data_IF_192813514035
#
_entry.id   IF_192813514035
#
_cell.length_a   1.000
_cell.length_b   1.000
_cell.length_c   1.000
_cell.angle_alpha   90.00
_cell.angle_beta   90.00
_cell.angle_gamma   90.00
#
_symmetry.space_group_name_H-M   'P 1'
#
loop_
_entity.id
_entity.type
_entity.pdbx_description
1 polymer ?
#
# COMPACT_ATOMS: atom_id res chain seq x y z
N UNK A 1 0.58 5.28 -17.83
CA UNK A 1 1.02 4.89 -16.69
C UNK A 1 0.93 3.20 -17.05
N UNK A 2 -0.86 2.88 -16.71
CA UNK A 2 -1.22 1.43 -16.34
C UNK A 2 -0.62 0.15 -17.60
N UNK A 3 -0.81 0.82 -18.98
CA UNK A 3 -0.30 0.05 -20.01
C UNK A 3 1.31 -0.03 -20.30
N UNK A 4 2.05 1.05 -19.41
CA UNK A 4 3.33 0.55 -18.98
C UNK A 4 3.89 -1.08 -18.13
N UNK A 5 2.93 -0.24 -17.17
CA UNK A 5 2.88 -1.27 -15.86
C UNK A 5 2.63 -2.79 -16.25
N UNK A 6 1.55 -3.09 -17.58
CA UNK A 6 1.39 -4.06 -17.96
C UNK A 6 2.36 -5.15 -19.21
N UNK A 7 3.56 -4.14 -19.11
CA UNK A 7 4.77 -4.94 -20.03
C UNK A 7 5.55 -5.72 -19.01
N UNK A 8 5.10 -5.79 -17.56
CA UNK A 8 5.91 -6.51 -16.13
C UNK A 8 6.03 -8.08 -16.51
N UNK A 9 7.17 -9.25 -15.88
CA UNK A 9 7.11 -10.28 -16.53
C UNK A 9 6.52 -10.79 -15.56
N UNK A 10 5.68 -11.76 -16.04
CA UNK A 10 4.92 -13.11 -14.85
C UNK A 10 5.57 -14.40 -15.31
N UNK A 11 5.01 -15.44 -14.41
CA UNK A 11 5.04 -17.01 -14.97
C UNK A 11 4.97 -17.37 -15.83
N UNK A 12 5.00 -17.80 -16.99
CA UNK A 12 4.67 -18.16 -18.08
C UNK A 12 3.22 -16.87 -18.66
N UNK A 13 3.70 -15.96 -18.82
CA UNK A 13 3.24 -14.50 -19.01
C UNK A 13 1.27 -14.56 -18.41
N UNK A 14 1.63 -15.32 -17.34
CA UNK A 14 0.20 -15.20 -16.76
C UNK A 14 -0.78 -14.39 -16.31
N UNK A 15 0.33 -12.84 -16.17
CA UNK A 15 -0.51 -11.95 -15.67
C UNK A 15 -1.20 -11.55 -14.75
N UNK A 16 -1.13 -12.20 -13.27
CA UNK A 16 -2.21 -12.53 -12.41
C UNK A 16 -2.89 -11.25 -11.78
N UNK A 17 -2.13 -10.01 -11.96
CA UNK A 17 -2.80 -8.98 -11.43
C UNK A 17 -3.86 -8.34 -12.35
N UNK A 18 -4.60 -7.95 -11.28
CA UNK A 18 -6.50 -7.30 -11.04
C UNK A 18 -6.02 -6.29 -11.01
N UNK A 19 -6.05 -5.17 -11.37
CA UNK A 19 -6.01 -3.33 -11.10
C UNK A 19 -7.50 -3.09 -10.86
N UNK A 20 -8.10 -2.49 -9.46
CA UNK A 20 -8.87 -1.24 -9.80
C UNK A 20 -8.51 0.08 -9.46
N UNK A 21 -8.96 0.62 -10.12
CA UNK A 21 -8.56 2.35 -9.81
C UNK A 21 -9.19 3.25 -10.07
N UNK A 22 -9.73 3.83 -8.59
CA UNK A 22 -11.02 4.65 -7.87
C UNK A 22 -10.30 6.37 -7.78
N UNK A 23 -11.24 6.53 -8.23
CA UNK A 23 -11.34 8.56 -8.14
C UNK A 23 -12.52 9.16 -7.89
N UNK A 24 -12.68 10.47 -8.02
CA UNK A 24 -13.78 11.06 -7.47
C UNK A 24 -14.31 10.61 -6.44
N UNK A 25 -15.60 10.53 -6.24
CA UNK A 25 -16.84 10.75 -5.48
C UNK A 25 -16.75 8.91 -5.20
N UNK A 26 -16.76 8.30 -5.58
CA UNK A 26 -16.10 6.65 -5.87
C UNK A 26 -15.17 6.28 -4.68
N UNK A 27 -14.03 7.24 -4.96
CA UNK A 27 -12.71 6.93 -4.07
C UNK A 27 -13.07 7.58 -2.80
N UNK A 28 -13.78 8.49 -2.17
CA UNK A 28 -14.51 9.78 -1.66
C UNK A 28 -15.14 8.23 -0.49
N UNK A 29 -15.95 7.38 -1.10
CA UNK A 29 -16.84 7.14 -0.26
C UNK A 29 -16.13 5.72 0.15
N UNK A 30 -15.34 5.00 -0.82
CA UNK A 30 -14.30 4.05 -0.02
C UNK A 30 -13.13 4.36 0.87
N UNK A 31 -12.93 5.46 0.68
CA UNK A 31 -12.51 6.35 2.44
C UNK A 31 -13.19 5.89 3.35
N UNK A 32 -14.34 6.64 3.48
CA UNK A 32 -15.58 6.93 4.17
C UNK A 32 -15.76 5.08 5.08
N UNK A 33 -15.68 4.50 3.65
CA UNK A 33 -16.26 3.13 4.69
C UNK A 33 -15.13 2.25 4.56
N UNK A 34 -13.78 2.51 4.64
CA UNK A 34 -12.40 1.85 5.24
C UNK A 34 -12.60 2.43 6.55
N UNK A 35 -12.47 3.92 6.96
CA UNK A 35 -12.66 4.25 8.14
C UNK A 35 -13.53 3.50 9.42
N UNK A 36 -14.63 3.43 8.72
CA UNK A 36 -15.92 2.94 9.35
C UNK A 36 -15.74 1.37 9.52
N UNK A 37 -14.97 0.91 9.08
CA UNK A 37 -14.48 -0.83 9.11
C UNK A 37 -13.16 -1.00 9.98
N UNK A 38 -12.33 0.62 9.88
CA UNK A 38 -11.68 -0.05 10.92
C UNK A 38 -11.75 1.01 12.41
N UNK A 39 -13.05 1.82 12.55
CA UNK A 39 -13.10 1.81 13.84
C UNK A 39 -14.32 0.85 14.58
N UNK A 40 -14.61 0.21 13.76
CA UNK A 40 -15.38 -0.89 13.89
C UNK A 40 -14.62 -2.70 14.24
N UNK A 41 -13.40 -2.36 13.89
CA UNK A 41 -12.10 -3.35 13.84
C UNK A 41 -12.90 -4.50 13.00
N UNK A 42 -13.44 -4.58 11.71
CA UNK A 42 -13.58 -5.28 10.73
C UNK A 42 -13.05 -5.28 9.77
N UNK A 43 -11.57 -5.83 10.04
CA UNK A 43 -10.38 -6.53 9.19
C UNK A 43 -10.89 -8.00 8.91
N UNK A 44 -10.43 -7.83 7.36
CA UNK A 44 -10.66 -8.52 6.52
C UNK A 44 -9.79 -8.87 5.75
N UNK A 45 -8.19 -9.50 6.04
CA UNK A 45 -7.16 -9.97 5.81
C UNK A 45 -7.15 -11.00 4.54
N UNK A 46 -6.63 -10.79 3.45
CA UNK A 46 -6.99 -12.31 2.37
C UNK A 46 -5.58 -12.79 2.44
N UNK A 47 -4.20 -12.35 2.84
CA UNK A 47 -2.73 -12.86 2.78
C UNK A 47 -2.20 -12.36 4.07
N UNK A 48 -1.97 -13.47 5.09
CA UNK A 48 -1.92 -13.00 6.54
C UNK A 48 -0.86 -12.35 6.44
N UNK A 49 -1.21 -11.81 7.63
CA UNK A 49 -0.24 -10.52 8.63
C UNK A 49 0.29 -11.09 9.47
N UNK A 50 1.65 -11.31 10.27
CA UNK A 50 2.06 -11.19 11.98
C UNK A 50 3.33 -10.66 12.06
N UNK A 51 3.36 -9.77 12.78
CA UNK A 51 4.92 -9.71 13.55
C UNK A 51 5.74 -10.43 13.66
N UNK A 52 5.38 -11.58 13.81
CA UNK A 52 6.25 -12.94 13.70
C UNK A 52 7.35 -12.99 12.48
N UNK A 53 6.36 -12.84 11.52
CA UNK A 53 6.63 -12.91 10.18
C UNK A 53 8.37 -11.95 9.76
N UNK A 54 8.84 -11.16 10.19
CA UNK A 54 10.13 -10.49 10.58
C UNK A 54 11.19 -11.06 11.52
N UNK A 55 12.30 -11.59 10.96
CA UNK A 55 13.34 -11.68 11.25
C UNK A 55 13.86 -10.60 12.17
N UNK A 56 14.78 -10.81 13.17
CA UNK A 56 15.72 -10.09 13.66
C UNK A 56 15.72 -8.28 13.10
N UNK A 57 16.90 -9.03 11.65
CA UNK A 57 17.04 -7.92 10.98
C UNK A 57 15.75 -6.94 10.43
N UNK A 58 14.87 -7.68 10.39
CA UNK A 58 13.81 -6.89 9.53
C UNK A 58 12.86 -5.95 10.45
N UNK A 59 13.12 -6.75 11.61
CA UNK A 59 12.12 -5.81 12.44
C UNK A 59 12.90 -4.51 13.29
N UNK A 60 14.61 -4.59 13.10
CA UNK A 60 14.96 -3.37 13.46
C UNK A 60 14.95 -2.34 12.01
N UNK A 61 15.09 -2.54 11.17
CA UNK A 61 15.05 -1.47 10.07
C UNK A 61 13.54 -1.14 9.59
N UNK A 62 12.26 -2.28 10.48
CA UNK A 62 11.04 -1.77 10.67
C UNK A 62 10.83 -0.21 11.39
N UNK A 63 11.76 -0.51 12.59
CA UNK A 63 11.39 0.35 13.97
C UNK A 63 12.35 1.44 13.32
N UNK A 64 13.76 1.57 12.61
CA UNK A 64 14.23 2.85 12.49
C UNK A 64 13.39 3.46 11.50
N UNK A 65 12.53 2.93 10.55
CA UNK A 65 11.86 3.37 9.37
C UNK A 65 10.44 4.19 10.61
N UNK A 66 10.06 3.54 11.09
CA UNK A 66 9.33 4.20 11.96
C UNK A 66 9.22 5.30 12.99
N UNK A 67 10.62 5.32 13.48
CA UNK A 67 11.53 6.62 14.12
C UNK A 67 11.46 7.39 12.94
N UNK A 68 12.22 7.17 12.11
CA UNK A 68 12.09 8.65 11.18
C UNK A 68 10.72 8.97 10.74
N UNK A 69 10.13 8.11 10.40
CA UNK A 69 8.57 8.71 9.70
C UNK A 69 7.47 9.34 11.04
N UNK A 70 7.73 9.37 12.43
CA UNK A 70 7.01 9.97 13.33
C UNK A 70 7.55 10.72 14.04
N UNK A 71 8.96 10.35 13.73
CA UNK A 71 10.29 11.58 14.52
C UNK A 71 9.62 13.12 13.81
N UNK A 72 9.80 12.91 11.96
CA UNK A 72 9.11 14.02 11.08
C UNK A 72 7.93 14.77 11.61
N UNK A 73 7.14 13.61 11.69
CA UNK A 73 5.81 14.71 12.36
C UNK A 73 5.38 14.68 13.74
N UNK A 74 6.66 14.80 14.69
CA UNK A 74 6.90 15.39 15.86
C UNK A 74 5.71 14.22 16.58
N UNK A 75 5.61 13.02 16.52
CA UNK A 75 4.58 11.50 17.27
C UNK A 75 5.77 10.95 17.65
N UNK A 76 5.24 11.13 19.22
CA UNK A 76 5.59 10.52 20.06
C UNK A 76 4.90 8.74 19.94
N UNK A 77 6.04 7.60 20.56
CA UNK A 77 5.53 6.67 20.76
C UNK A 77 4.15 6.35 21.77
N UNK A 78 4.15 6.79 22.62
CA UNK A 78 3.06 7.13 23.50
C UNK A 78 1.56 8.14 22.88
N UNK A 79 2.37 8.92 21.64
CA UNK A 79 0.81 9.76 21.33
C UNK A 79 -0.02 8.83 20.23
N UNK A 80 -0.91 7.91 21.41
CA UNK A 80 -2.22 7.33 20.47
C UNK A 80 -2.71 7.85 19.94
N UNK A 81 -3.37 8.85 19.88
CA UNK A 81 -4.22 9.71 19.17
C UNK A 81 -3.54 10.73 18.27
N UNK A 82 -2.55 10.92 18.36
CA UNK A 82 -1.72 11.09 16.91
C UNK A 82 -1.73 9.81 15.85
N UNK A 83 -1.13 8.92 16.25
CA UNK A 83 -0.92 7.66 15.96
C UNK A 83 -2.28 7.01 15.19
N UNK A 84 -3.74 7.15 15.78
CA UNK A 84 -4.39 7.04 15.17
C UNK A 84 -5.14 7.87 14.59
N UNK A 85 -4.99 8.87 14.08
CA UNK A 85 -4.89 10.00 13.42
C UNK A 85 -4.25 10.04 11.91
N UNK A 86 -3.26 9.32 11.95
CA UNK A 86 -1.99 9.04 10.91
C UNK A 86 -2.55 7.72 10.31
N UNK A 87 -2.97 6.79 11.19
CA UNK A 87 -4.16 5.23 10.20
C UNK A 87 -5.07 5.90 9.75
N UNK A 88 -6.02 7.55 10.11
CA UNK A 88 -7.12 7.43 9.53
C UNK A 88 -6.76 8.08 8.39
N UNK A 89 -5.43 8.93 8.36
CA UNK A 89 -5.04 9.83 7.14
C UNK A 89 -4.75 8.51 6.30
N UNK A 90 -3.66 7.82 6.26
CA UNK A 90 -3.24 6.32 5.81
C UNK A 90 -4.57 5.81 5.01
N UNK A 91 -5.69 5.33 5.48
CA UNK A 91 -6.90 5.13 5.17
C UNK A 91 -8.11 6.15 4.34
N UNK A 92 -7.57 7.37 4.40
CA UNK A 92 -7.99 8.41 3.51
C UNK A 92 -6.97 8.81 2.29
N UNK A 93 -5.95 7.52 2.19
CA UNK A 93 -4.55 7.76 0.76
C UNK A 93 -4.12 8.74 1.13
N UNK A 94 -4.32 9.04 2.21
CA UNK A 94 -2.90 10.53 2.36
C UNK A 94 -3.98 11.61 1.55
N UNK A 95 -5.24 11.88 1.25
CA UNK A 95 -5.67 12.56 0.51
C UNK A 95 -5.25 12.58 -0.95
N UNK A 96 -4.66 11.52 -1.59
CA UNK A 96 -4.15 11.54 -2.94
C UNK A 96 -5.87 11.40 -3.78
N UNK A 97 -5.60 11.76 -5.11
CA UNK A 97 -7.12 11.92 -5.63
C UNK A 97 -7.41 10.67 -6.26
N UNK A 98 -6.34 9.73 -6.07
CA UNK A 98 -6.96 8.54 -7.18
C UNK A 98 -5.84 7.23 -5.98
N UNK A 99 -6.33 6.06 -6.19
CA UNK A 99 -5.93 5.24 -5.49
C UNK A 99 -6.47 3.90 -6.41
N UNK A 100 -5.62 2.63 -6.27
CA UNK A 100 -5.82 1.96 -7.17
C UNK A 100 -5.14 0.39 -6.71
N UNK A 101 -6.10 -0.72 -6.39
CA UNK A 101 -5.89 -1.66 -5.68
C UNK A 101 -5.63 -2.90 -6.23
N UNK A 102 -4.83 -3.74 -5.89
CA UNK A 102 -3.80 -4.53 -6.38
C UNK A 102 -4.21 -5.65 -6.25
N UNK A 103 -4.98 -6.68 -6.99
CA UNK A 103 -5.86 -8.19 -6.67
C UNK A 103 -4.79 -9.43 -7.45
N UNK A 104 -4.91 -10.07 -6.52
CA UNK A 104 -4.23 -11.49 -6.99
C UNK A 104 -4.85 -12.65 -8.07
N UNK A 105 -5.24 -12.47 -8.91
CA UNK A 105 -6.01 -13.56 -8.95
C UNK A 105 -5.31 -15.19 -9.12
N UNK A 106 -5.98 -16.28 -8.80
CA UNK A 106 -6.02 -17.58 -8.43
C UNK A 106 -5.75 -17.31 -6.83
N UNK A 107 -4.61 -18.50 -6.56
CA UNK A 107 -4.21 -19.38 -5.62
C UNK A 107 -3.83 -17.89 -4.57
N UNK A 108 -3.13 -16.62 -4.90
CA UNK A 108 -1.99 -15.22 -4.14
C UNK A 108 -1.11 -16.06 -3.41
N UNK A 109 -0.91 -17.60 -3.41
CA UNK A 109 0.37 -18.20 -2.92
C UNK A 109 1.50 -17.34 -3.78
N UNK A 110 2.99 -17.53 -2.99
CA UNK A 110 4.13 -17.00 -3.29
C UNK A 110 4.56 -16.58 -4.07
N UNK A 111 4.31 -17.65 -5.84
CA UNK A 111 4.97 -17.21 -6.72
C UNK A 111 3.44 -16.13 -7.67
N UNK A 112 2.28 -16.06 -7.50
CA UNK A 112 1.49 -15.70 -7.81
C UNK A 112 1.23 -14.09 -7.04
N UNK A 113 1.97 -13.56 -6.11
CA UNK A 113 1.96 -12.58 -5.22
C UNK A 113 3.06 -12.06 -5.80
N UNK A 114 4.58 -12.96 -5.80
CA UNK A 114 5.85 -12.41 -6.38
C UNK A 114 5.08 -11.66 -7.99
N UNK A 115 4.50 -12.23 -9.02
CA UNK A 115 4.02 -11.95 -9.57
C UNK A 115 3.51 -10.41 -9.92
N UNK A 116 2.63 -10.51 -9.19
CA UNK A 116 1.99 -8.85 -8.64
C UNK A 116 2.78 -8.19 -8.12
N UNK A 117 3.54 -8.13 -7.19
CA UNK A 117 4.88 -7.71 -6.75
C UNK A 117 5.55 -7.08 -8.03
N UNK A 118 6.31 -7.65 -8.98
CA UNK A 118 6.63 -6.99 -9.90
C UNK A 118 5.83 -6.04 -11.04
N UNK A 119 4.70 -6.47 -11.42
CA UNK A 119 3.41 -5.48 -11.52
C UNK A 119 3.97 -4.25 -10.76
N UNK A 120 3.58 -4.29 -9.75
CA UNK A 120 3.39 -3.06 -8.48
C UNK A 120 4.52 -2.56 -8.83
N UNK A 121 5.87 -2.99 -8.57
CA UNK A 121 7.09 -2.24 -8.91
C UNK A 121 6.76 -1.14 -10.49
N UNK A 122 6.64 -2.04 -11.31
CA UNK A 122 6.73 -1.63 -12.82
C UNK A 122 5.55 -0.51 -12.69
N UNK A 123 5.07 -0.46 -11.67
CA UNK A 123 3.31 0.25 -11.58
C UNK A 123 3.91 1.55 -11.11
N UNK A 124 4.42 1.76 -10.07
CA UNK A 124 5.25 2.84 -8.97
C UNK A 124 6.32 3.28 -10.11
N UNK A 125 7.23 2.97 -10.38
CA UNK A 125 8.15 3.52 -11.58
C UNK A 125 8.07 4.40 -12.99
N UNK A 126 6.84 3.70 -13.87
CA UNK A 126 6.03 3.88 -14.10
C UNK A 126 5.47 5.17 -14.53
N UNK A 127 4.92 5.55 -13.04
CA UNK A 127 4.24 7.08 -12.21
C UNK A 127 5.52 7.82 -11.83
N UNK A 128 6.29 7.36 -11.49
CA UNK A 128 7.81 8.83 -11.26
C UNK A 128 7.79 8.70 -12.49
N UNK A 129 8.40 8.09 -13.54
CA UNK A 129 8.37 8.33 -14.98
C UNK A 129 7.57 9.52 -15.74
N UNK A 130 5.82 9.80 -15.40
CA UNK A 130 5.57 10.66 -15.45
C UNK A 130 4.87 11.97 -14.32
N UNK A 131 5.99 12.26 -13.61
CA UNK A 131 6.08 12.91 -12.27
C UNK A 131 5.05 12.64 -11.08
N UNK A 132 4.91 11.52 -11.04
CA UNK A 132 3.24 11.38 -10.78
C UNK A 132 3.78 10.70 -8.93
N UNK A 133 3.63 11.12 -8.03
CA UNK A 133 3.89 10.56 -6.55
C UNK A 133 3.31 9.14 -6.21
N UNK A 134 3.27 8.43 -5.51
CA UNK A 134 2.58 6.70 -4.92
C UNK A 134 3.47 6.56 -3.77
N UNK A 135 2.33 5.86 -3.32
CA UNK A 135 2.74 5.17 -1.54
C UNK A 135 1.88 3.86 -2.17
N UNK A 136 2.57 2.90 -2.20
CA UNK A 136 2.36 1.57 -1.90
C UNK A 136 1.97 1.33 -0.29
N UNK A 137 0.58 0.60 -0.37
CA UNK A 137 0.37 0.61 1.21
C UNK A 137 -0.32 -1.29 1.41
N UNK A 138 0.33 -1.21 2.80
CA UNK A 138 0.03 -2.74 2.83
C UNK A 138 -1.54 -2.47 3.81
N UNK A 139 -1.74 -1.72 4.71
CA UNK A 139 -3.12 -1.08 5.59
C UNK A 139 -4.09 -1.36 4.54
N UNK A 140 -4.26 -1.16 3.59
CA UNK A 140 -5.69 -1.02 2.83
C UNK A 140 -5.84 -2.66 2.39
N UNK A 141 -4.78 -3.73 2.52
CA UNK A 141 -5.16 -4.88 2.41
C UNK A 141 -5.71 -5.19 3.31
N UNK A 142 -5.85 -4.78 4.31
CA UNK A 142 -6.23 -5.41 5.74
C UNK A 142 -7.47 -5.45 5.81
N UNK A 143 -8.55 -4.75 4.76
CA UNK A 143 -9.82 -4.48 4.56
C UNK A 143 -10.41 -4.97 3.05
N UNK A 144 -9.85 -6.07 2.85
CA UNK A 144 -9.86 -6.73 1.44
C UNK A 144 -11.47 -6.66 0.90
N UNK A 145 -12.59 -7.52 1.99
CA UNK A 145 -14.18 -7.46 1.98
C UNK A 145 -15.03 -5.93 1.68
N UNK A 146 -14.49 -5.23 2.83
CA UNK A 146 -14.43 -3.77 2.71
C UNK A 146 -14.38 -2.76 0.96
N UNK A 147 -13.00 -3.14 0.35
CA UNK A 147 -12.72 -2.35 -0.91
C UNK A 147 -13.41 -3.44 -1.75
N UNK A 148 -14.05 -5.13 -1.89
CA UNK A 148 -14.71 -5.56 -2.83
C UNK A 148 -15.83 -5.04 -2.76
N UNK A 149 -16.66 -4.84 -1.64
CA UNK A 149 -18.07 -4.50 -1.69
C UNK A 149 -18.09 -2.70 -1.92
N UNK A 150 -17.11 -1.89 -1.65
CA UNK A 150 -17.51 -0.87 -2.49
C UNK A 150 -16.93 -0.40 -4.03
N UNK A 151 -16.37 -1.58 -4.13
CA UNK A 151 -15.93 -1.96 -6.24
C UNK A 151 -16.87 -3.00 -6.69
N UNK A 152 -17.53 -3.80 -6.17
CA UNK A 152 -18.73 -4.42 -6.32
C UNK A 152 -17.33 -5.56 -7.49
N UNK A 153 -16.54 -5.43 -6.48
CA UNK A 153 -15.61 -6.47 -7.16
C UNK A 153 -15.32 -8.10 -6.24
N UNK A 154 -15.57 -8.98 -6.54
CA UNK A 154 -15.35 -10.36 -5.85
C UNK A 154 -14.37 -10.99 -6.13
N UNK A 155 -13.25 -10.64 -7.12
CA UNK A 155 -12.29 -11.64 -7.77
C UNK A 155 -10.84 -11.30 -6.46
N UNK A 156 -10.07 -12.62 -6.27
CA UNK A 156 -8.87 -12.70 -6.21
C UNK A 156 -8.60 -12.27 -4.84
N UNK A 157 -7.25 -12.45 -4.30
CA UNK A 157 -6.79 -11.93 -2.96
C UNK A 157 -6.33 -10.42 -3.56
N UNK A 158 -6.58 -9.55 -2.11
CA UNK A 158 -6.15 -8.37 -2.13
C UNK A 158 -4.51 -8.45 -1.54
N UNK A 159 -3.88 -7.47 -2.24
CA UNK A 159 -2.48 -7.62 -2.07
C UNK A 159 -1.88 -6.32 -1.41
N UNK A 160 -2.21 -5.32 -1.72
CA UNK A 160 -2.06 -4.28 -1.57
C UNK A 160 -2.71 -2.90 -2.39
N UNK A 161 -3.24 -1.75 -1.96
CA UNK A 161 -3.64 -0.64 -2.53
C UNK A 161 -2.07 0.11 -2.76
N UNK A 162 -2.55 1.57 -3.69
CA UNK A 162 -1.52 2.56 -3.74
C UNK A 162 -2.28 3.57 -4.24
N UNK A 163 -1.99 4.74 -3.29
CA UNK A 163 -2.10 5.81 -3.21
C UNK A 163 -1.68 6.88 -4.28
N UNK A 164 -2.19 7.11 -5.05
CA UNK A 164 -1.46 8.09 -6.27
C UNK A 164 -1.88 9.35 -6.40
N UNK A 165 -0.41 10.88 -7.10
CA UNK A 165 -1.21 11.98 -7.24
C UNK A 165 -0.02 13.22 -7.25
N UNK A 166 0.05 13.92 -7.13
CA UNK A 166 0.79 15.01 -6.92
C UNK A 166 1.50 15.20 -5.58
N UNK A 167 2.21 15.05 -4.83
CA UNK A 167 2.97 15.20 -3.60
C UNK A 167 2.81 16.72 -2.79
N UNK A 168 2.15 16.86 -2.34
CA UNK A 168 2.58 18.47 -1.06
C UNK A 168 3.79 18.21 -0.71
N UNK A 169 4.60 19.11 -1.72
CA UNK A 169 5.99 19.72 -1.46
C UNK A 169 6.34 20.10 0.16
N UNK A 170 5.34 20.53 0.64
CA UNK A 170 5.50 21.24 1.88
C UNK A 170 5.23 20.55 2.73
N UNK A 171 4.79 18.92 2.85
CA UNK A 171 4.42 18.09 4.05
C UNK A 171 5.40 17.69 4.57
N UNK A 172 6.24 18.03 5.52
CA UNK A 172 7.20 17.24 6.11
C UNK A 172 7.50 15.92 5.84
N UNK A 173 6.34 14.57 5.88
CA UNK A 173 6.62 13.81 5.95
C UNK A 173 7.06 13.21 4.40
N UNK A 174 6.58 13.49 3.58
CA UNK A 174 7.70 13.87 2.07
C UNK A 174 8.90 13.85 2.27
N UNK A 175 9.40 14.49 3.18
CA UNK A 175 11.25 14.83 2.96
C UNK A 175 11.65 13.55 3.63
N UNK A 176 10.72 12.53 4.43
CA UNK A 176 11.54 11.81 5.09
C UNK A 176 12.50 10.64 3.94
N UNK A 177 13.67 10.34 4.44
CA UNK A 177 14.32 9.79 3.42
C UNK A 177 15.10 8.43 3.81
N UNK A 178 14.39 7.42 3.48
CA UNK A 178 14.90 5.92 4.23
C UNK A 178 15.94 5.27 3.21
N UNK A 179 16.72 4.90 4.31
CA UNK A 179 18.16 4.53 3.79
C UNK A 179 17.64 2.93 3.35
N UNK A 180 18.77 2.01 2.39
CA UNK A 180 18.72 1.17 2.00
C UNK A 180 19.78 0.23 2.95
N UNK A 181 19.79 -0.85 3.20
CA UNK A 181 20.72 -1.65 3.43
C UNK A 181 22.34 -1.76 2.26
N UNK A 182 23.17 -1.71 2.95
CA UNK A 182 24.27 -2.03 1.83
C UNK A 182 24.72 -3.17 1.35
N UNK A 183 25.03 -3.25 -0.10
CA UNK A 183 24.83 -4.59 -1.14
C UNK A 183 25.54 -5.57 -0.17
N UNK A 184 26.75 -5.46 0.42
CA UNK A 184 27.27 -6.64 1.21
C UNK A 184 26.15 -7.38 2.21
N UNK A 185 25.49 -6.86 2.61
CA UNK A 185 24.78 -7.46 3.33
C UNK A 185 23.41 -8.21 3.07
N UNK A 186 23.12 -7.84 1.41
CA UNK A 186 21.57 -8.42 0.75
C UNK A 186 22.67 -8.92 -0.48
N UNK A 187 23.62 -9.30 -0.41
CA UNK A 187 24.17 -10.21 -1.93
C UNK A 187 25.42 -10.77 -1.56
#
# INVERSE_FOLDING_TARGET
MARLAGTAPSNSNTQPWQVEVVSGAARQRLADALLAAHAERRTSVDLPYSEGMYAQVHQTRRAAFGAELYGVLSIGPEDHEARAACDAESLRFYGAPHTAFLFVHGDGEARLSADVGAYMQTLLLALTAYGVDSCPQGLLSFYANTVRTELGFTGGKLLAGISFGYADATAPVNRVTTERAPLESTT
#
